data_IF_819633827675
#
_entry.id   IF_819633827675
#
_cell.length_a   1.000
_cell.length_b   1.000
_cell.length_c   1.000
_cell.angle_alpha   90.00
_cell.angle_beta   90.00
_cell.angle_gamma   90.00
#
_symmetry.space_group_name_H-M   'P 1'
#
loop_
_entity.id
_entity.type
_entity.pdbx_description
1 polymer ?
#
# COMPACT_ATOMS: atom_id res chain seq x y z
N UNK A 1 19.31 -18.46 3.90
CA UNK A 1 18.46 -18.92 4.79
C UNK A 1 17.22 -20.53 4.57
N UNK A 2 17.72 -21.49 4.56
CA UNK A 2 16.96 -22.91 4.24
C UNK A 2 15.94 -22.97 5.54
N UNK A 3 14.74 -22.21 5.21
CA UNK A 3 13.62 -22.69 6.34
C UNK A 3 13.54 -21.68 7.65
N UNK A 4 12.39 -21.56 7.69
CA UNK A 4 11.59 -21.22 9.02
C UNK A 4 10.49 -20.92 8.90
N UNK A 5 9.08 -21.32 9.39
CA UNK A 5 7.58 -21.44 9.52
C UNK A 5 7.76 -21.08 11.02
N UNK A 6 6.64 -19.91 11.51
CA UNK A 6 5.95 -20.22 12.45
C UNK A 6 4.96 -18.59 12.87
N UNK A 7 3.21 -18.66 13.17
CA UNK A 7 3.02 -17.52 14.19
C UNK A 7 2.45 -18.43 15.15
N UNK A 8 1.73 -17.91 16.19
CA UNK A 8 0.91 -18.02 16.99
C UNK A 8 0.12 -17.10 17.21
N UNK A 9 -0.59 -16.81 16.61
CA UNK A 9 -1.82 -15.48 16.57
C UNK A 9 -3.05 -16.17 17.48
N UNK A 10 -2.72 -15.02 18.93
CA UNK A 10 -3.52 -14.86 19.91
C UNK A 10 -4.30 -13.70 20.01
N UNK A 11 -5.45 -13.69 20.09
CA UNK A 11 -6.38 -11.99 19.96
C UNK A 11 -7.52 -11.95 20.66
N UNK A 12 -7.17 -11.70 22.32
CA UNK A 12 -8.25 -11.71 23.26
C UNK A 12 -8.41 -10.13 23.43
N UNK A 13 -8.90 -9.40 22.62
CA UNK A 13 -9.93 -8.07 23.34
C UNK A 13 -11.07 -7.75 22.45
N UNK A 14 -11.67 -6.91 23.16
CA UNK A 14 -12.99 -6.19 22.27
C UNK A 14 -12.23 -5.03 21.09
N UNK A 15 -11.29 -5.17 21.02
CA UNK A 15 -10.63 -3.72 20.23
C UNK A 15 -10.56 -4.27 18.79
N UNK A 16 -11.07 -3.66 17.66
CA UNK A 16 -10.41 -3.57 16.23
C UNK A 16 -9.54 -3.57 16.25
N UNK A 17 -8.49 -4.17 14.94
CA UNK A 17 -7.25 -4.08 14.84
C UNK A 17 -7.03 -4.14 13.21
N UNK A 18 -6.51 -2.92 12.57
CA UNK A 18 -6.39 -2.76 11.10
C UNK A 18 -4.74 -3.04 11.11
N UNK A 19 -4.63 -4.15 10.39
CA UNK A 19 -3.47 -4.62 9.19
C UNK A 19 -3.30 -4.17 7.72
N UNK A 20 -1.89 -3.58 7.95
CA UNK A 20 -1.62 -3.72 6.30
C UNK A 20 -1.31 -4.81 6.07
N UNK A 21 -1.66 -5.52 4.74
CA UNK A 21 -1.44 -6.59 4.47
C UNK A 21 -0.43 -6.85 3.36
N UNK A 22 0.36 -6.45 2.89
CA UNK A 22 1.19 -5.87 1.79
C UNK A 22 0.87 -6.82 1.27
N UNK A 23 0.06 -7.51 0.41
CA UNK A 23 -0.45 -8.54 -0.60
C UNK A 23 -1.27 -8.45 -1.62
N UNK A 24 -1.37 -8.77 -2.61
CA UNK A 24 -1.75 -9.41 -3.71
C UNK A 24 -3.40 -9.18 -3.28
N UNK A 25 -5.03 -8.78 -3.54
CA UNK A 25 -5.91 -9.24 -2.86
C UNK A 25 -6.35 -10.37 -3.53
N UNK A 26 -6.03 -10.85 -4.88
CA UNK A 26 -6.02 -12.25 -4.85
C UNK A 26 -6.15 -13.52 -3.89
N UNK A 27 -4.56 -13.03 -3.06
CA UNK A 27 -3.86 -13.69 -2.29
C UNK A 27 -4.45 -13.93 -1.18
N UNK A 28 -5.54 -13.15 -0.66
CA UNK A 28 -5.99 -12.40 0.72
C UNK A 28 -7.53 -13.01 0.50
N UNK A 29 -8.24 -12.55 -0.12
CA UNK A 29 -9.92 -13.14 -0.43
C UNK A 29 -10.29 -14.06 0.08
N UNK A 30 -9.47 -15.42 -0.31
CA UNK A 30 -10.11 -17.11 0.26
C UNK A 30 -9.86 -17.24 1.89
N UNK A 31 -9.39 -16.42 2.60
CA UNK A 31 -9.14 -15.66 3.73
C UNK A 31 -9.80 -15.06 4.66
N UNK A 32 -9.66 -13.63 3.97
CA UNK A 32 -10.70 -11.96 4.81
C UNK A 32 -12.12 -11.68 3.48
N UNK A 33 -12.83 -11.84 3.74
CA UNK A 33 -13.82 -10.84 3.05
C UNK A 33 -13.90 -9.52 2.72
N UNK A 34 -14.12 -9.39 1.49
CA UNK A 34 -13.53 -8.30 0.20
C UNK A 34 -14.17 -6.97 1.74
N UNK A 35 -15.78 -6.58 2.36
CA UNK A 35 -16.00 -5.95 2.86
C UNK A 35 -14.85 -5.64 4.05
N UNK A 36 -14.08 -6.47 4.24
CA UNK A 36 -13.44 -6.03 5.96
C UNK A 36 -12.15 -5.71 4.90
N UNK A 37 -11.66 -4.58 3.72
CA UNK A 37 -10.83 -4.94 3.04
C UNK A 37 -11.13 -3.12 2.21
N UNK A 38 -10.04 -2.31 2.99
CA UNK A 38 -9.94 -1.15 1.98
C UNK A 38 -8.53 -1.44 1.06
N UNK A 39 -8.67 -0.37 -0.49
CA UNK A 39 -7.58 -0.24 -1.14
C UNK A 39 -7.36 1.50 -0.84
N UNK A 40 -6.60 1.66 -0.40
CA UNK A 40 -5.38 3.19 -0.50
C UNK A 40 -4.56 3.27 -1.50
N UNK A 41 -5.37 4.18 -2.62
CA UNK A 41 -3.62 4.30 -4.26
C UNK A 41 -3.56 5.70 -3.66
N UNK A 42 -3.20 6.31 -4.72
CA UNK A 42 -2.49 7.59 -4.67
C UNK A 42 -2.79 7.81 -6.54
N UNK A 43 -2.76 8.98 -7.55
CA UNK A 43 -2.23 9.52 -8.72
C UNK A 43 -0.60 8.59 -8.99
N UNK A 44 -0.29 8.79 -10.56
CA UNK A 44 0.68 8.50 -10.83
C UNK A 44 1.84 9.46 -10.41
N UNK A 45 1.53 11.00 -10.57
CA UNK A 45 1.82 12.33 -10.30
C UNK A 45 2.68 12.02 -9.09
N UNK A 46 1.58 11.43 -7.93
CA UNK A 46 1.78 11.50 -6.30
C UNK A 46 3.00 10.68 -5.86
N UNK A 47 2.56 9.27 -6.69
CA UNK A 47 3.74 8.29 -6.80
C UNK A 47 5.35 8.58 -7.53
N UNK A 48 5.48 9.65 -8.33
CA UNK A 48 6.61 9.73 -9.10
C UNK A 48 6.81 10.75 -7.94
N UNK A 49 6.51 11.78 -7.72
CA UNK A 49 7.05 12.86 -6.95
C UNK A 49 7.77 12.13 -5.58
N UNK A 50 6.86 11.16 -4.78
CA UNK A 50 6.94 11.45 -3.29
C UNK A 50 7.55 9.66 -3.01
N UNK A 51 7.23 8.55 -4.51
CA UNK A 51 8.03 7.77 -3.29
C UNK A 51 9.31 7.30 -2.97
N UNK A 52 10.38 7.73 -3.66
CA UNK A 52 11.63 7.92 -3.07
C UNK A 52 12.33 8.72 -2.35
N UNK A 53 11.40 10.02 -2.35
CA UNK A 53 11.72 10.98 -1.49
C UNK A 53 11.21 10.97 0.09
N UNK A 54 10.05 10.01 0.09
CA UNK A 54 9.81 9.75 1.80
C UNK A 54 11.07 9.59 2.84
N UNK A 55 10.42 9.64 3.55
CA UNK A 55 11.74 9.88 5.10
C UNK A 55 12.34 8.19 5.45
N UNK A 56 10.92 7.58 5.27
CA UNK A 56 11.41 5.73 5.27
C UNK A 56 12.28 5.46 4.15
N UNK A 57 12.53 5.88 3.18
CA UNK A 57 12.65 5.80 1.57
C UNK A 57 14.07 6.28 1.68
N UNK A 58 14.89 6.64 2.99
CA UNK A 58 15.90 7.66 2.70
C UNK A 58 16.94 6.18 2.35
N UNK A 59 17.49 5.00 2.64
CA UNK A 59 18.15 4.11 2.46
C UNK A 59 17.98 3.55 0.97
N UNK A 60 16.69 3.52 0.42
CA UNK A 60 16.90 2.98 -0.63
C UNK A 60 16.92 4.14 -1.67
N UNK A 61 17.29 5.58 -1.15
CA UNK A 61 17.81 6.55 -1.94
C UNK A 61 19.03 6.67 -2.09
N UNK A 62 19.63 6.59 -0.61
CA UNK A 62 21.59 6.23 -0.57
C UNK A 62 21.91 5.48 -1.65
N UNK A 63 21.17 4.04 -1.40
CA UNK A 63 21.87 3.27 -2.57
C UNK A 63 21.81 3.43 -4.05
N UNK A 64 20.62 4.06 -4.48
CA UNK A 64 20.17 4.20 -5.80
C UNK A 64 21.58 5.68 -6.15
N UNK A 65 21.85 6.89 -5.50
CA UNK A 65 22.62 7.41 -5.36
C UNK A 65 24.28 7.31 -6.05
N UNK A 66 24.71 6.03 -5.43
CA UNK A 66 25.43 5.00 -5.79
C UNK A 66 25.65 4.36 -7.37
N UNK A 67 24.84 4.62 -7.78
CA UNK A 67 24.64 4.02 -9.35
C UNK A 67 25.33 5.10 -10.31
N UNK A 68 25.47 4.43 -11.20
CA UNK A 68 25.94 5.15 -12.40
C UNK A 68 25.45 6.19 -13.36
N UNK A 69 23.79 6.20 -13.13
CA UNK A 69 22.80 7.20 -13.16
C UNK A 69 21.60 7.20 -12.05
N UNK A 70 21.59 7.39 -11.47
CA UNK A 70 20.66 7.45 -10.18
C UNK A 70 19.75 8.11 -10.87
N UNK A 71 19.87 9.12 -11.81
CA UNK A 71 18.20 9.86 -12.34
C UNK A 71 17.32 8.93 -13.21
N UNK A 72 17.98 8.06 -13.80
CA UNK A 72 17.56 6.93 -14.55
C UNK A 72 16.95 6.14 -13.77
N UNK A 73 17.92 5.74 -13.10
CA UNK A 73 17.08 4.83 -11.44
C UNK A 73 15.88 5.10 -11.15
N UNK A 74 15.67 6.18 -10.82
CA UNK A 74 14.58 6.99 -10.00
C UNK A 74 13.41 6.49 -11.25
N UNK A 75 13.69 7.22 -12.53
CA UNK A 75 12.70 7.09 -13.52
C UNK A 75 11.98 5.85 -13.73
N UNK A 76 13.20 4.85 -14.09
CA UNK A 76 12.64 3.69 -14.03
C UNK A 76 12.05 2.71 -12.83
N UNK A 77 12.33 2.99 -11.63
CA UNK A 77 11.77 2.39 -10.81
C UNK A 77 9.98 3.20 -10.14
N UNK A 78 10.55 4.82 -10.88
CA UNK A 78 9.12 5.00 -10.33
C UNK A 78 8.07 4.55 -11.57
N UNK A 79 8.25 3.84 -12.79
CA UNK A 79 7.44 3.62 -13.32
C UNK A 79 6.83 2.01 -13.82
N UNK A 80 7.84 1.12 -13.00
CA UNK A 80 7.46 0.23 -12.20
C UNK A 80 6.91 -0.07 -10.99
N UNK A 81 6.70 1.31 -9.88
CA UNK A 81 5.44 1.71 -8.96
C UNK A 81 4.46 1.82 -9.69
N UNK A 82 4.28 2.98 -10.37
CA UNK A 82 3.33 3.42 -11.21
C UNK A 82 2.38 2.24 -11.63
N UNK A 83 2.98 1.17 -12.68
CA UNK A 83 2.61 0.08 -12.80
C UNK A 83 2.27 -1.34 -11.63
N UNK A 84 2.63 -1.76 -10.48
CA UNK A 84 2.59 -2.06 -9.70
C UNK A 84 0.99 -1.19 -8.95
N UNK A 85 1.37 -0.15 -8.72
CA UNK A 85 -0.05 0.35 -8.21
C UNK A 85 -1.58 0.22 -8.88
N UNK A 86 -1.18 0.24 -10.22
CA UNK A 86 -2.29 0.42 -11.66
C UNK A 86 -2.90 -1.37 -11.15
N UNK A 87 -2.01 -2.68 -11.15
CA UNK A 87 -2.14 -3.51 -10.59
C UNK A 87 -2.89 -3.95 -9.74
N UNK A 88 -2.45 -3.23 -8.50
CA UNK A 88 -2.94 -3.69 -7.11
C UNK A 88 -4.25 -2.92 -7.29
N UNK A 89 -4.32 -1.66 -7.80
CA UNK A 89 -5.59 -0.79 -7.66
C UNK A 89 -7.11 -1.71 -8.67
N UNK A 90 -6.21 -1.91 -9.74
CA UNK A 90 -7.00 -3.22 -10.65
C UNK A 90 -7.74 -4.46 -10.44
N UNK A 91 -7.28 -4.51 -9.34
CA UNK A 91 -7.34 -6.07 -8.52
C UNK A 91 -8.40 -5.93 -7.76
N UNK A 92 -8.31 -4.95 -6.79
CA UNK A 92 -9.48 -4.29 -5.66
C UNK A 92 -10.70 -4.37 -6.85
N UNK A 93 -10.58 -3.15 -7.54
CA UNK A 93 -11.98 -2.59 -8.42
C UNK A 93 -12.46 -3.81 -9.27
N UNK A 94 -11.41 -4.73 -9.79
CA UNK A 94 -12.23 -6.12 -10.69
C UNK A 94 -12.78 -7.12 -8.92
N UNK A 95 -12.41 -7.22 -8.11
CA UNK A 95 -12.36 -8.07 -7.02
C UNK A 95 -14.32 -7.34 -5.74
N UNK A 96 -14.29 -6.12 -6.27
CA UNK A 96 -15.06 -5.27 -5.66
C UNK A 96 -14.93 -4.92 -3.80
N UNK A 97 -13.38 -4.60 -3.95
CA UNK A 97 -13.18 -3.97 -2.69
C UNK A 97 -13.85 -3.13 -2.47
N UNK A 98 -13.39 -2.34 -1.61
CA UNK A 98 -13.81 -0.25 -1.73
C UNK A 98 -12.53 0.22 -1.91
N UNK A 99 -12.63 1.06 -2.88
CA UNK A 99 -11.13 1.83 -2.78
C UNK A 99 -11.08 3.06 -2.57
N UNK A 100 -10.17 4.12 -2.20
CA UNK A 100 -10.07 5.18 -2.04
C UNK A 100 -9.11 5.95 -2.12
N UNK A 101 -9.27 6.82 -3.42
CA UNK A 101 -7.57 7.69 -3.68
C UNK A 101 -7.05 9.01 -3.02
N UNK A 102 -6.32 8.67 -2.31
CA UNK A 102 -5.85 9.85 -1.96
C UNK A 102 -4.90 11.01 -2.39
N UNK A 103 -5.99 12.15 -2.41
CA UNK A 103 -5.32 13.58 -3.47
C UNK A 103 -4.83 14.57 -1.94
N UNK A 104 -4.26 15.23 -3.06
CA UNK A 104 -3.14 16.35 -2.02
C UNK A 104 -4.82 17.33 -1.38
N UNK A 105 -5.83 17.34 -1.69
CA UNK A 105 -6.99 18.13 -1.09
C UNK A 105 -7.38 16.74 0.15
N UNK A 106 -7.32 15.90 0.64
CA UNK A 106 -7.70 14.96 1.48
C UNK A 106 -6.65 15.31 2.35
N UNK A 107 -6.83 16.03 3.92
CA UNK A 107 -6.32 15.71 4.78
C UNK A 107 -6.13 14.16 5.62
N UNK A 108 -5.00 14.10 6.04
CA UNK A 108 -4.95 12.84 6.92
C UNK A 108 -5.83 12.17 7.84
N UNK A 109 -6.55 13.32 8.31
CA UNK A 109 -7.92 13.14 9.08
C UNK A 109 -8.90 12.74 8.87
N UNK A 110 -9.32 13.39 7.20
CA UNK A 110 -10.41 12.64 6.47
C UNK A 110 -10.34 11.75 6.13
N UNK A 111 -8.99 10.89 5.49
CA UNK A 111 -8.48 9.97 4.97
C UNK A 111 -9.20 8.69 6.26
N UNK A 112 -8.63 9.13 7.64
CA UNK A 112 -8.43 8.23 8.50
C UNK A 112 -10.25 8.37 8.94
N UNK A 113 -10.87 9.37 8.93
CA UNK A 113 -12.19 9.12 8.98
C UNK A 113 -12.84 8.38 8.30
N UNK A 114 -12.48 8.46 6.50
CA UNK A 114 -12.89 7.94 5.80
C UNK A 114 -12.80 6.44 5.31
N UNK A 115 -11.49 5.76 6.55
CA UNK A 115 -11.45 4.49 6.38
C UNK A 115 -12.20 3.89 8.17
N UNK A 116 -12.44 5.13 8.79
CA UNK A 116 -13.09 4.29 9.98
C UNK A 116 -14.35 4.28 9.64
N UNK A 117 -15.48 4.90 8.68
CA UNK A 117 -16.69 4.99 8.57
C UNK A 117 -16.31 3.79 7.46
N UNK A 118 -16.04 2.83 6.81
CA UNK A 118 -15.66 1.94 5.91
C UNK A 118 -15.70 0.36 7.11
N UNK A 119 -14.99 0.85 8.15
CA UNK A 119 -14.87 -0.11 9.23
C UNK A 119 -15.97 -0.63 10.33
N UNK A 120 -16.85 0.96 10.33
CA UNK A 120 -17.81 1.22 11.57
C UNK A 120 -17.40 1.78 12.75
N UNK A 121 -16.10 2.21 12.92
CA UNK A 121 -15.46 2.71 13.97
C UNK A 121 -15.58 4.24 14.38
#
# INVERSE_FOLDING_TARGET
>A
MEFFVTDLLKMPTDKPIIIDLGIMPERILPFIPKERMICLYTSDEEIERLYFFREDHKMILDVINLTSNPAATIANGNKNMVRFSHDVRSACIRNGIKTLERTPELSAEEQFKLVREHFGL
#
